data_IF_504158386418
#
_entry.id   IF_504158386418
#
_cell.length_a   1.000
_cell.length_b   1.000
_cell.length_c   1.000
_cell.angle_alpha   90.00
_cell.angle_beta   90.00
_cell.angle_gamma   90.00
#
_symmetry.space_group_name_H-M   'P 1'
#
loop_
_entity.id
_entity.type
_entity.pdbx_description
1 polymer ?
#
# COMPACT_ATOMS: atom_id res chain seq x y z
N UNK A 1 -0.47 36.32 -8.28
CA UNK A 1 -0.77 36.07 -7.40
C UNK A 1 -1.06 35.06 -7.07
N UNK A 2 -0.19 33.81 -5.44
CA UNK A 2 -0.25 32.67 -5.05
C UNK A 2 -2.50 32.43 -5.45
N UNK A 3 -2.10 31.12 -6.02
CA UNK A 3 -3.57 30.74 -6.38
C UNK A 3 -4.00 30.42 -4.70
N UNK A 4 -4.92 30.91 -3.87
CA UNK A 4 -4.97 30.54 -2.53
C UNK A 4 -6.50 29.27 -3.10
N UNK A 5 -5.57 28.02 -2.77
CA UNK A 5 -6.82 27.31 -2.85
C UNK A 5 -7.42 26.73 -1.71
N UNK A 6 -9.06 26.83 -1.66
CA UNK A 6 -9.57 26.61 -0.66
C UNK A 6 -9.95 25.30 -0.40
N UNK A 7 -10.23 24.63 0.83
CA UNK A 7 -10.23 23.27 1.45
C UNK A 7 -10.19 22.30 0.48
N UNK A 8 -10.89 22.28 -0.53
CA UNK A 8 -11.29 21.17 -1.44
C UNK A 8 -10.64 21.26 -2.23
N UNK A 9 -9.85 22.38 -2.85
CA UNK A 9 -8.79 22.49 -3.94
C UNK A 9 -7.43 22.01 -3.30
N UNK A 10 -7.17 22.62 -2.26
CA UNK A 10 -6.40 22.16 -1.14
C UNK A 10 -5.98 20.67 -1.39
N UNK A 11 -7.11 19.97 -0.78
CA UNK A 11 -7.08 17.79 -0.21
C UNK A 11 -6.74 17.45 -1.98
N UNK A 12 -7.58 18.29 -3.17
CA UNK A 12 -7.85 17.69 -4.77
C UNK A 12 -5.72 17.73 -5.10
N UNK A 13 -5.47 18.76 -4.80
CA UNK A 13 -4.17 19.30 -5.39
C UNK A 13 -3.31 18.63 -4.22
N UNK A 14 -3.34 18.10 -3.52
CA UNK A 14 -2.93 16.99 -2.57
C UNK A 14 -2.58 15.81 -2.72
N UNK A 15 -3.79 14.98 -3.33
CA UNK A 15 -4.18 13.66 -3.79
C UNK A 15 -3.33 13.45 -5.26
N UNK A 16 -3.57 14.97 -5.94
CA UNK A 16 -3.09 14.77 -7.87
C UNK A 16 -1.43 14.36 -7.69
N UNK A 17 -0.91 15.35 -6.56
CA UNK A 17 0.51 15.05 -6.30
C UNK A 17 0.96 13.86 -5.94
N UNK A 18 -0.09 13.35 -4.96
CA UNK A 18 0.38 11.67 -4.59
C UNK A 18 0.42 10.95 -5.49
N UNK A 19 -0.51 11.14 -6.46
CA UNK A 19 -0.76 10.18 -7.10
C UNK A 19 -0.15 10.19 -8.77
N UNK A 20 0.16 11.48 -9.12
CA UNK A 20 1.03 11.57 -10.71
C UNK A 20 2.35 11.32 -9.99
N UNK A 21 2.51 11.95 -8.61
CA UNK A 21 4.47 11.53 -7.98
C UNK A 21 4.07 10.05 -8.05
N UNK A 22 3.47 9.53 -7.41
CA UNK A 22 3.80 7.66 -7.58
C UNK A 22 3.77 6.87 -9.04
N UNK A 23 3.37 7.21 -9.97
CA UNK A 23 3.47 7.11 -11.69
C UNK A 23 4.76 7.09 -11.94
N UNK A 24 5.38 8.37 -11.63
CA UNK A 24 6.62 8.60 -11.82
C UNK A 24 7.52 8.05 -11.00
N UNK A 25 7.41 7.73 -9.81
CA UNK A 25 8.23 6.48 -8.81
C UNK A 25 8.31 5.08 -9.48
N UNK A 26 6.81 4.94 -9.94
CA UNK A 26 6.83 3.69 -10.98
C UNK A 26 7.65 3.71 -11.96
N UNK A 27 7.50 4.47 -13.05
CA UNK A 27 8.39 4.77 -14.13
C UNK A 27 9.94 4.59 -14.25
N UNK A 28 10.35 5.70 -13.03
CA UNK A 28 11.55 6.26 -13.03
C UNK A 28 12.46 5.33 -11.39
N UNK A 29 11.98 5.03 -10.47
CA UNK A 29 12.31 5.14 -9.32
C UNK A 29 12.20 6.12 -8.23
N UNK A 30 12.55 5.94 -6.92
CA UNK A 30 12.25 7.26 -6.56
C UNK A 30 13.55 7.76 -6.43
N UNK A 31 14.64 7.91 -6.86
CA UNK A 31 15.72 8.16 -6.90
C UNK A 31 16.24 9.23 -7.76
N UNK A 32 15.04 8.94 -9.27
CA UNK A 32 15.26 9.43 -10.66
C UNK A 32 14.37 10.39 -10.35
N UNK A 33 13.64 10.01 -9.55
CA UNK A 33 11.94 11.18 -9.82
C UNK A 33 12.38 12.22 -8.92
N UNK A 34 12.40 13.34 -9.25
CA UNK A 34 12.51 14.80 -8.67
C UNK A 34 10.80 15.64 -8.30
N UNK A 35 11.42 16.45 -7.24
CA UNK A 35 10.33 17.26 -6.93
C UNK A 35 9.94 17.90 -8.29
N UNK A 36 10.43 18.25 -8.79
CA UNK A 36 10.22 19.33 -10.20
C UNK A 36 9.15 18.62 -10.92
N UNK A 37 9.46 17.23 -11.30
CA UNK A 37 9.22 16.79 -12.40
C UNK A 37 7.76 16.12 -11.70
N UNK A 38 7.30 16.21 -10.56
CA UNK A 38 6.20 15.61 -9.61
C UNK A 38 5.43 17.12 -9.80
N UNK A 39 5.64 18.25 -9.13
CA UNK A 39 5.21 19.28 -9.57
C UNK A 39 4.78 19.75 -10.82
N UNK A 40 5.24 19.82 -11.93
CA UNK A 40 4.85 19.86 -13.26
C UNK A 40 4.03 19.21 -13.87
N UNK A 41 4.07 17.74 -13.61
CA UNK A 41 3.22 16.76 -14.02
C UNK A 41 1.73 16.83 -13.60
N UNK A 42 1.43 17.62 -12.27
CA UNK A 42 0.07 18.26 -11.48
C UNK A 42 0.15 19.61 -11.92
N UNK A 43 0.84 19.96 -12.47
CA UNK A 43 0.56 21.20 -13.09
C UNK A 43 0.70 22.81 -12.37
N UNK A 44 1.84 22.53 -11.19
CA UNK A 44 2.12 23.52 -10.28
C UNK A 44 3.45 24.34 -10.08
N UNK A 45 3.62 25.01 -9.72
CA UNK A 45 4.70 25.58 -9.38
C UNK A 45 5.49 24.69 -8.40
N UNK A 46 7.08 24.54 -8.15
CA UNK A 46 7.59 23.32 -7.69
C UNK A 46 7.94 24.12 -6.31
N UNK A 47 7.96 25.70 -5.92
CA UNK A 47 7.44 26.24 -4.45
C UNK A 47 6.50 25.78 -3.74
N UNK A 48 4.93 25.31 -5.24
CA UNK A 48 3.82 25.26 -4.06
C UNK A 48 3.65 23.87 -3.79
N UNK A 49 4.74 23.07 -4.49
CA UNK A 49 4.61 21.49 -3.77
C UNK A 49 5.45 21.30 -2.11
N UNK A 50 6.24 22.24 -1.78
CA UNK A 50 6.32 22.39 -0.52
C UNK A 50 5.62 23.19 0.34
N UNK A 51 4.84 23.65 0.01
CA UNK A 51 3.57 24.16 0.78
C UNK A 51 2.60 22.74 1.14
N UNK A 52 3.00 22.01 0.17
CA UNK A 52 1.82 20.64 0.75
C UNK A 52 2.63 19.29 1.61
N UNK A 53 3.98 19.23 1.33
CA UNK A 53 5.04 18.23 1.92
C UNK A 53 6.66 19.11 1.99
N UNK A 54 7.08 19.32 3.30
CA UNK A 54 7.92 19.79 3.44
C UNK A 54 9.28 19.45 2.86
N UNK A 55 9.61 18.30 2.27
CA UNK A 55 10.57 17.15 1.84
C UNK A 55 9.86 16.74 1.11
N UNK A 56 11.13 15.63 0.17
CA UNK A 56 10.65 14.66 -0.77
C UNK A 56 10.19 13.41 0.08
N UNK A 57 11.12 13.38 1.05
CA UNK A 57 11.02 12.06 2.08
C UNK A 57 9.56 12.39 3.25
N UNK A 58 9.04 13.62 3.03
CA UNK A 58 7.55 13.93 3.76
C UNK A 58 6.67 13.16 2.46
N UNK A 59 7.32 13.94 1.04
CA UNK A 59 5.65 13.21 0.61
C UNK A 59 6.05 11.66 0.16
N UNK A 60 7.01 11.10 0.05
CA UNK A 60 7.28 9.51 0.33
C UNK A 60 6.66 9.15 1.67
N UNK A 61 6.53 9.68 3.01
CA UNK A 61 5.56 8.78 3.95
C UNK A 61 4.42 9.23 3.65
N UNK A 62 4.14 10.36 2.88
CA UNK A 62 2.52 11.00 3.61
C UNK A 62 1.95 9.75 1.80
N UNK A 63 2.90 9.52 1.32
CA UNK A 63 2.37 8.57 -0.28
C UNK A 63 1.99 7.17 0.38
N UNK A 64 3.23 6.82 0.95
CA UNK A 64 2.59 5.20 1.91
C UNK A 64 1.44 5.51 2.44
N UNK A 65 1.23 6.23 3.27
CA UNK A 65 0.21 6.26 4.14
C UNK A 65 -1.31 6.32 2.96
N UNK A 66 -0.90 7.45 2.13
CA UNK A 66 -2.09 7.60 1.30
C UNK A 66 -2.47 6.13 0.93
N UNK A 67 -1.62 5.18 0.20
CA UNK A 67 -1.52 3.97 -0.41
C UNK A 67 -2.26 2.66 0.94
N UNK A 68 -1.86 2.70 1.87
CA UNK A 68 -2.22 1.85 2.91
C UNK A 68 -3.80 2.50 3.01
N UNK A 69 -4.24 3.74 3.10
CA UNK A 69 -5.79 3.96 3.08
C UNK A 69 -6.03 3.02 1.80
N UNK A 70 -6.11 3.34 0.97
CA UNK A 70 -6.38 3.08 -0.32
C UNK A 70 -6.81 1.04 -0.42
N UNK A 71 -5.67 0.62 0.52
CA UNK A 71 -5.97 -0.97 0.66
C UNK A 71 -7.16 -1.19 1.45
N UNK A 72 -6.98 -0.28 2.49
CA UNK A 72 -8.30 -0.84 3.51
C UNK A 72 -9.58 -0.24 3.03
N UNK A 73 -9.86 1.05 2.00
CA UNK A 73 -11.14 1.72 1.70
C UNK A 73 -11.64 0.43 0.39
N UNK A 74 -10.24 -0.09 -0.11
CA UNK A 74 -10.70 -1.69 -1.15
C UNK A 74 -11.17 -2.50 -0.45
N UNK A 75 -10.60 -2.89 0.41
CA UNK A 75 -11.62 -4.14 1.46
C UNK A 75 -13.23 -3.57 1.86
N UNK A 76 -13.55 -2.27 2.31
CA UNK A 76 -14.53 -1.72 2.48
C UNK A 76 -15.38 -2.15 1.74
N UNK A 77 -14.66 -1.60 0.29
CA UNK A 77 -15.93 -1.92 -0.88
C UNK A 77 -15.88 -3.00 -1.12
N UNK A 78 -15.68 -4.11 -0.70
CA UNK A 78 -15.97 -5.42 -1.03
C UNK A 78 -16.74 -6.04 0.26
N UNK A 79 -17.03 -5.54 1.13
CA UNK A 79 -17.75 -5.97 2.17
C UNK A 79 -19.60 -5.71 1.69
N UNK A 80 -20.25 -6.72 2.21
CA UNK A 80 -21.58 -6.59 2.15
C UNK A 80 -22.57 -6.41 4.01
N UNK A 81 -22.68 -4.90 4.35
CA UNK A 81 -22.73 -4.84 5.90
C UNK A 81 -21.82 -5.13 7.03
N UNK A 82 -20.45 -4.55 6.22
CA UNK A 82 -19.11 -4.50 6.86
C UNK A 82 -18.56 -5.80 7.08
N UNK A 83 -18.94 -7.08 6.27
CA UNK A 83 -18.57 -8.03 6.40
C UNK A 83 -18.39 -8.98 4.58
N UNK A 84 -16.94 -9.44 5.16
CA UNK A 84 -16.47 -10.02 3.66
C UNK A 84 -16.39 -11.69 3.71
N UNK A 85 -16.99 -12.37 3.10
CA UNK A 85 -17.08 -13.82 2.48
C UNK A 85 -15.91 -14.06 1.60
N UNK A 86 -15.86 -15.97 1.40
CA UNK A 86 -15.02 -16.31 1.26
C UNK A 86 -14.42 -15.64 -0.16
N UNK A 87 -14.94 -16.03 -1.04
CA UNK A 87 -15.38 -14.75 -2.45
C UNK A 87 -14.31 -13.89 -2.60
N UNK A 88 -15.18 -12.64 -1.91
CA UNK A 88 -14.90 -11.59 -1.74
C UNK A 88 -13.87 -11.23 -1.26
N UNK A 89 -13.30 -11.91 -0.10
CA UNK A 89 -11.90 -11.65 0.17
C UNK A 89 -10.76 -12.12 -0.40
N UNK A 90 -10.88 -13.45 -1.69
CA UNK A 90 -9.84 -13.83 -2.29
C UNK A 90 -9.86 -13.00 -3.77
N UNK A 91 -10.94 -12.35 -4.00
CA UNK A 91 -11.21 -10.98 -5.03
C UNK A 91 -9.87 -9.93 -4.29
N UNK A 92 -10.25 -9.46 -3.12
CA UNK A 92 -9.94 -8.47 -2.17
C UNK A 92 -7.74 -8.50 -2.17
N UNK A 93 -7.82 -9.98 -1.90
CA UNK A 93 -6.10 -10.38 -2.04
C UNK A 93 -5.59 -10.62 -3.35
N UNK A 94 -6.18 -10.86 -4.33
CA UNK A 94 -6.12 -10.34 -5.97
C UNK A 94 -5.71 -9.35 -6.44
N UNK A 95 -6.89 -8.85 -5.84
CA UNK A 95 -6.78 -7.00 -5.80
C UNK A 95 -5.52 -6.51 -5.37
N UNK A 96 -5.31 -6.53 -3.92
CA UNK A 96 -3.72 -5.97 -3.35
C UNK A 96 -2.28 -6.45 -4.13
N UNK A 97 -2.29 -7.86 -4.19
CA UNK A 97 -1.50 -8.23 -4.65
C UNK A 97 -0.63 -8.85 -5.92
N UNK A 98 -1.48 -8.45 -6.87
CA UNK A 98 -1.52 -8.67 -8.48
C UNK A 98 -1.71 -6.63 -8.97
N UNK A 99 -1.95 -5.80 -8.38
CA UNK A 99 -2.11 -4.46 -8.74
C UNK A 99 -0.68 -3.85 -8.39
N UNK A 100 -0.19 -3.25 -9.09
CA UNK A 100 0.92 -2.23 -8.69
C UNK A 100 1.00 -0.73 -8.08
N UNK A 101 0.05 -1.63 -6.74
CA UNK A 101 -0.15 -0.39 -6.18
C UNK A 101 0.98 0.08 -4.55
N UNK A 102 1.71 -0.97 -4.34
CA UNK A 102 2.81 -0.72 -3.19
C UNK A 102 3.87 0.09 -3.75
N UNK A 103 4.42 1.00 -2.96
CA UNK A 103 5.26 1.68 -3.03
C UNK A 103 6.68 1.25 -2.51
N UNK A 104 6.52 0.66 -1.79
CA UNK A 104 7.63 -0.37 -1.55
C UNK A 104 8.66 -0.99 -2.59
N UNK A 105 7.76 -1.19 -3.76
CA UNK A 105 7.72 -2.30 -4.78
C UNK A 105 8.97 -1.29 -5.67
N UNK A 106 8.72 -0.50 -5.64
CA UNK A 106 9.75 0.58 -6.21
C UNK A 106 10.93 1.76 -5.45
N UNK A 107 10.86 0.92 -4.45
CA UNK A 107 12.02 1.88 -3.24
C UNK A 107 13.13 0.41 -3.66
N UNK A 108 14.01 1.20 -3.67
CA UNK A 108 15.54 -0.11 -3.30
C UNK A 108 16.13 -0.14 -1.33
N UNK A 109 16.39 -0.84 -1.18
CA UNK A 109 16.73 -1.74 0.22
C UNK A 109 17.26 -0.29 1.00
N UNK A 110 18.33 0.12 0.10
CA UNK A 110 19.03 1.33 0.83
C UNK A 110 18.29 3.03 0.98
N UNK A 111 17.29 2.84 -0.45
CA UNK A 111 16.04 4.15 -0.43
C UNK A 111 15.32 3.77 1.26
N UNK A 112 14.92 2.48 1.38
CA UNK A 112 14.03 2.62 2.56
C UNK A 112 14.64 2.20 4.15
N UNK A 113 16.03 2.14 3.59
CA UNK A 113 16.96 2.26 5.10
C UNK A 113 16.71 3.88 5.35
N UNK A 114 17.26 4.77 4.37
CA UNK A 114 17.12 6.15 4.31
C UNK A 114 15.92 6.57 5.43
N UNK A 115 15.07 6.47 4.48
CA UNK A 115 13.38 6.68 5.20
C UNK A 115 13.39 6.18 6.36
N UNK A 116 13.13 4.76 6.89
CA UNK A 116 13.59 4.30 8.21
C UNK A 116 14.45 4.87 9.17
N UNK A 117 15.25 5.45 8.84
CA UNK A 117 15.96 6.40 9.96
C UNK A 117 15.28 8.17 10.30
N UNK A 118 14.69 8.36 8.93
CA UNK A 118 13.97 10.16 9.09
C UNK A 118 12.31 9.89 9.55
N UNK A 119 11.88 8.51 9.65
CA UNK A 119 10.20 8.70 9.96
C UNK A 119 10.29 8.54 11.60
N UNK A 120 9.08 9.12 11.71
CA UNK A 120 8.94 9.05 13.17
C UNK A 120 8.82 7.63 13.88
N UNK A 121 8.76 7.40 15.41
CA UNK A 121 8.11 6.38 16.08
C UNK A 121 6.88 6.27 16.20
N UNK A 122 6.47 7.00 15.64
CA UNK A 122 4.84 6.50 15.36
C UNK A 122 4.31 6.06 13.76
N UNK A 123 5.42 6.23 12.80
CA UNK A 123 5.42 5.06 11.81
C UNK A 123 5.43 3.83 11.99
N UNK A 124 6.51 3.48 13.06
CA UNK A 124 6.94 2.43 13.14
C UNK A 124 5.80 1.30 14.23
N UNK A 125 5.26 1.91 15.39
CA UNK A 125 3.76 1.74 15.96
C UNK A 125 2.92 1.46 14.66
N UNK A 126 2.74 2.39 13.57
CA UNK A 126 1.99 1.77 12.89
C UNK A 126 2.60 0.21 12.45
N UNK A 127 3.55 -0.10 11.88
CA UNK A 127 3.84 -1.36 11.24
C UNK A 127 4.03 -2.47 12.41
N UNK A 128 4.35 -1.78 13.41
CA UNK A 128 4.14 -3.26 14.62
C UNK A 128 2.58 -3.61 15.06
N UNK A 129 1.82 -2.84 13.75
CA UNK A 129 0.23 -2.95 14.37
C UNK A 129 -0.15 -4.38 13.46
N UNK A 130 0.20 -5.20 13.00
CA UNK A 130 0.24 -6.38 13.19
C UNK A 130 -0.64 -7.24 12.92
N UNK A 131 -0.83 -7.17 14.44
CA UNK A 131 -1.91 -7.73 15.41
C UNK A 131 -3.35 -7.01 15.71
N UNK A 132 -3.30 -5.78 15.40
CA UNK A 132 -4.65 -4.98 15.34
C UNK A 132 -5.06 -5.28 13.85
N UNK A 133 -4.43 -4.92 12.72
CA UNK A 133 -4.66 -4.94 11.69
C UNK A 133 -5.16 -6.60 11.25
N UNK A 134 -4.49 -7.63 11.51
CA UNK A 134 -5.18 -9.03 11.62
C UNK A 134 -5.91 -9.04 11.92
N UNK A 135 -6.27 -8.78 13.05
CA UNK A 135 -7.52 -9.31 14.01
C UNK A 135 -8.49 -8.26 13.68
N UNK A 136 -8.34 -7.16 12.96
CA UNK A 136 -9.56 -5.92 12.40
C UNK A 136 -9.98 -7.12 10.98
N UNK A 137 -9.19 -7.12 10.30
CA UNK A 137 -9.58 -8.32 8.82
C UNK A 137 -10.32 -9.63 9.03
N UNK A 138 -9.80 -10.14 10.17
CA UNK A 138 -10.40 -11.13 10.58
C UNK A 138 -11.93 -11.10 11.22
N UNK A 139 -12.13 -10.23 12.12
CA UNK A 139 -13.05 -9.56 12.74
C UNK A 139 -14.14 -9.19 11.28
N UNK A 140 -13.63 -9.21 10.52
CA UNK A 140 -14.68 -8.44 8.94
C UNK A 140 -14.90 -9.55 7.98
N UNK A 141 -14.43 -10.70 8.29
CA UNK A 141 -14.49 -11.83 7.66
C UNK A 141 -16.14 -12.80 7.98
N UNK A 142 -16.73 -13.79 7.08
CA UNK A 142 -17.82 -14.26 7.69
C UNK A 142 -17.22 -15.82 7.04
N UNK A 143 -17.61 -16.84 7.59
CA UNK A 143 -17.36 -18.42 7.61
C UNK A 143 -16.02 -19.15 7.67
N UNK A 144 -15.62 -18.28 9.07
CA UNK A 144 -13.96 -18.47 8.71
C UNK A 144 -13.81 -20.15 9.81
N UNK A 145 -12.78 -20.89 9.45
CA UNK A 145 -12.60 -21.74 10.80
C UNK A 145 -12.33 -21.65 11.99
N UNK A 146 -13.11 -22.42 12.57
CA UNK A 146 -12.88 -21.96 13.94
C UNK A 146 -11.63 -21.96 15.15
N UNK A 147 -10.27 -22.56 14.05
CA UNK A 147 -9.43 -22.90 14.72
C UNK A 147 -8.33 -21.89 13.78
N UNK A 148 -8.71 -20.35 12.93
CA UNK A 148 -7.79 -19.30 12.62
C UNK A 148 -6.84 -18.50 13.76
N UNK A 149 -5.90 -18.87 13.65
CA UNK A 149 -4.74 -18.11 14.36
C UNK A 149 -4.10 -16.73 13.33
N UNK A 150 -4.26 -15.37 14.68
CA UNK A 150 -3.76 -14.63 13.29
C UNK A 150 -2.38 -14.25 13.81
N UNK A 151 -1.64 -14.88 14.23
CA UNK A 151 -0.23 -15.14 13.79
C UNK A 151 0.12 -15.93 12.65
N UNK A 152 -0.32 -16.74 11.92
CA UNK A 152 -0.49 -17.42 10.77
C UNK A 152 -0.88 -16.26 9.66
N UNK A 153 -2.16 -15.76 9.78
CA UNK A 153 -2.91 -14.86 9.00
C UNK A 153 -1.60 -14.01 8.48
N UNK A 154 -0.91 -13.62 9.97
CA UNK A 154 0.21 -12.30 9.51
C UNK A 154 1.06 -13.04 8.95
N UNK A 155 1.50 -14.26 8.75
CA UNK A 155 2.65 -14.92 8.41
C UNK A 155 2.31 -14.77 6.81
N UNK A 156 1.06 -15.37 6.42
CA UNK A 156 0.95 -15.37 4.76
C UNK A 156 0.95 -14.20 4.33
N UNK A 157 0.07 -13.25 4.94
CA UNK A 157 0.09 -11.77 4.41
C UNK A 157 1.71 -11.11 4.18
N UNK A 158 2.77 -11.09 4.95
CA UNK A 158 3.75 -11.13 5.27
C UNK A 158 4.49 -11.64 3.97
N UNK A 159 4.23 -12.96 3.71
CA UNK A 159 4.76 -14.01 2.99
C UNK A 159 4.56 -13.47 1.50
N UNK A 160 3.06 -13.19 1.21
CA UNK A 160 2.91 -12.42 0.01
C UNK A 160 3.90 -10.99 -0.30
N UNK A 161 3.80 -10.53 0.65
CA UNK A 161 4.55 -9.17 0.60
C UNK A 161 6.01 -9.39 -0.06
N UNK A 162 6.36 -10.11 0.78
CA UNK A 162 8.23 -11.16 0.79
C UNK A 162 8.13 -11.64 -0.59
N UNK A 163 6.88 -12.11 -1.56
CA UNK A 163 7.13 -12.41 -2.98
C UNK A 163 6.81 -11.40 -3.95
N UNK A 164 6.43 -10.57 -3.21
CA UNK A 164 6.32 -9.81 -4.08
C UNK A 164 7.41 -8.30 -4.28
N UNK A 165 8.15 -8.14 -3.33
CA UNK A 165 9.70 -7.24 -3.00
C UNK A 165 10.38 -8.44 -3.87
N UNK A 166 10.61 -9.52 -4.12
CA UNK A 166 11.62 -10.20 -4.15
C UNK A 166 11.11 -10.91 -6.07
N UNK A 167 10.48 -10.30 -6.36
CA UNK A 167 9.71 -10.74 -7.98
C UNK A 167 11.08 -10.50 -8.62
N UNK A 168 11.85 -9.44 -9.04
CA UNK A 168 13.17 -9.73 -9.62
C UNK A 168 14.08 -10.98 -9.52
N UNK A 169 13.71 -11.53 -8.53
CA UNK A 169 14.52 -12.55 -8.15
C UNK A 169 13.78 -13.80 -7.97
N UNK A 170 12.54 -14.12 -8.50
CA UNK A 170 11.86 -15.52 -9.03
C UNK A 170 11.77 -15.44 -10.72
N UNK A 171 11.20 -16.58 -10.69
CA UNK A 171 11.26 -16.84 -12.01
C UNK A 171 9.86 -16.51 -12.61
N UNK A 172 9.81 -15.30 -13.40
CA UNK A 172 9.25 -14.44 -14.16
C UNK A 172 7.78 -14.97 -14.93
N UNK A 173 7.92 -15.85 -15.24
CA UNK A 173 6.98 -17.00 -15.85
C UNK A 173 5.88 -17.58 -15.12
N UNK A 174 6.17 -17.62 -13.94
CA UNK A 174 5.45 -18.69 -12.89
C UNK A 174 5.26 -18.04 -11.68
N UNK A 175 5.88 -16.49 -11.76
CA UNK A 175 5.52 -15.22 -10.47
C UNK A 175 4.12 -15.30 -10.05
N UNK A 176 2.93 -15.17 -11.30
CA UNK A 176 1.42 -14.91 -10.60
C UNK A 176 0.90 -16.35 -10.76
N UNK A 177 1.48 -17.31 -10.95
CA UNK A 177 1.17 -18.77 -10.53
C UNK A 177 1.53 -19.05 -9.45
N UNK A 178 2.61 -18.51 -8.66
CA UNK A 178 3.34 -18.86 -7.44
C UNK A 178 2.02 -17.92 -6.56
N UNK A 179 2.19 -16.46 -6.73
CA UNK A 179 1.07 -15.56 -5.88
C UNK A 179 -0.39 -16.31 -5.49
N UNK A 180 -0.71 -16.69 -6.70
CA UNK A 180 -2.22 -17.28 -7.05
C UNK A 180 -2.33 -18.96 -5.59
N UNK A 181 -0.93 -19.41 -5.54
CA UNK A 181 -1.14 -20.68 -4.60
C UNK A 181 -0.68 -20.53 -3.03
N UNK A 182 -0.46 -19.44 -3.27
CA UNK A 182 0.32 -18.85 -1.63
C UNK A 182 -1.09 -18.14 -1.38
N UNK A 183 -1.94 -17.49 -1.96
CA UNK A 183 -3.31 -16.82 -1.82
C UNK A 183 -4.25 -18.03 -1.66
N UNK A 184 -4.57 -18.87 -2.35
CA UNK A 184 -5.23 -19.99 -2.36
C UNK A 184 -4.78 -20.97 -0.82
N UNK A 185 -3.89 -21.11 -0.67
CA UNK A 185 -3.57 -21.64 0.38
C UNK A 185 -3.89 -20.77 1.71
N UNK A 186 -3.69 -19.66 1.54
CA UNK A 186 -4.27 -18.95 2.81
C UNK A 186 -5.65 -18.47 2.76
N UNK A 187 -6.35 -18.69 1.82
CA UNK A 187 -7.85 -18.56 1.79
C UNK A 187 -8.45 -20.01 1.88
N UNK A 188 -7.45 -21.25 1.65
CA UNK A 188 -8.22 -22.64 1.95
C UNK A 188 -7.76 -22.95 3.91
N UNK A 189 -6.51 -21.86 4.31
CA UNK A 189 -6.48 -21.82 6.21
C UNK A 189 -7.89 -21.38 6.54
N UNK A 190 -8.28 -20.50 6.42
CA UNK A 190 -9.06 -19.44 6.74
C UNK A 190 -10.52 -19.93 6.97
N UNK A 191 -10.99 -20.80 5.41
CA UNK A 191 -12.07 -21.48 5.30
C UNK A 191 -12.60 -22.92 5.14
N UNK A 192 -11.67 -23.35 5.32
CA UNK A 192 -12.06 -24.74 5.35
C UNK A 192 -12.77 -25.15 6.53
N UNK A 193 -13.44 -26.33 6.25
CA UNK A 193 -14.22 -26.98 7.64
C UNK A 193 -13.66 -27.89 7.86
#
# INVERSE_FOLDING_TARGET
MPQIFDKVGRDTVRTQLLEKGFELIKQHGMKKTSVSEIAKKTGIATGTFYNFFPSKEEFIYQLVIYKRHSVKTAFEELTVNGKADKEAFREYLRKIYFEDNDVFQYLRDEEIDILRSRWSEEYWKNEKNDEQTSKWILEHLTGLNEKVNWKIFANFTKSLSLIRHGKDKLYQEEYEATLTMVIDALIDYLFII
#
